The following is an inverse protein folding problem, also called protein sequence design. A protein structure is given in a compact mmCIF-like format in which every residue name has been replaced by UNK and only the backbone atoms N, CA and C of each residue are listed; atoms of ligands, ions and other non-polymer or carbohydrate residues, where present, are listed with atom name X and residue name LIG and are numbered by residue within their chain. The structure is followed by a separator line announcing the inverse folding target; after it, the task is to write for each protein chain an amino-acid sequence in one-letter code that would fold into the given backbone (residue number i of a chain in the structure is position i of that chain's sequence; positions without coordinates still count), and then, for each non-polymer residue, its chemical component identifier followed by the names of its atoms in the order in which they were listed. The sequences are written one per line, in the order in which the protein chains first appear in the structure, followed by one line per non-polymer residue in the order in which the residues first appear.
data_IF_361425344863
#
_entry.id   IF_361425344863
#
_cell.length_a   1.000
_cell.length_b   1.000
_cell.length_c   1.000
_cell.angle_alpha   90.00
_cell.angle_beta   90.00
_cell.angle_gamma   90.00
#
_symmetry.space_group_name_H-M   'P 1'
#
loop_
_entity.id
_entity.type
_entity.pdbx_description
1 polymer ?
#
# COMPACT_ATOMS: atom_id res chain seq x y z
N UNK A 1 -9.00 -7.89 21.23
CA UNK A 1 -8.44 -6.32 21.22
C UNK A 1 -7.45 -6.40 21.22
N UNK A 2 -6.97 -5.77 19.48
CA UNK A 2 -5.48 -5.30 19.22
C UNK A 2 -5.19 -3.98 20.08
N UNK A 3 -4.22 -3.59 20.79
CA UNK A 3 -4.21 -2.59 21.81
C UNK A 3 -3.45 -1.94 20.86
N UNK A 4 -3.86 -1.01 20.21
CA UNK A 4 -3.04 -0.03 19.22
C UNK A 4 -1.68 0.92 20.03
N UNK A 5 -0.71 0.40 19.08
CA UNK A 5 0.57 1.38 19.74
C UNK A 5 1.33 1.72 18.33
N UNK A 6 1.78 2.98 18.82
CA UNK A 6 2.88 3.47 17.55
C UNK A 6 3.94 2.85 17.58
N UNK A 7 4.68 2.95 16.32
CA UNK A 7 5.30 2.48 15.71
C UNK A 7 7.10 2.69 16.56
N UNK A 8 6.92 3.84 17.36
CA UNK A 8 8.19 4.10 17.97
C UNK A 8 7.47 2.91 19.38
N UNK A 9 6.84 2.70 19.71
CA UNK A 9 6.10 1.64 20.92
C UNK A 9 6.50 0.15 20.43
N UNK A 10 6.30 0.20 18.99
CA UNK A 10 6.24 -1.05 18.86
C UNK A 10 8.03 -1.20 18.56
N UNK A 11 8.67 -0.12 18.34
CA UNK A 11 10.04 -0.54 18.38
C UNK A 11 10.64 -0.59 19.49
N UNK A 12 10.17 0.19 20.75
CA UNK A 12 10.62 0.27 21.87
C UNK A 12 10.57 -0.85 22.93
N UNK A 13 9.46 -1.60 22.43
CA UNK A 13 8.93 -3.16 22.49
C UNK A 13 8.72 -4.19 21.67
N UNK A 14 10.07 -4.42 21.05
CA UNK A 14 9.79 -5.26 19.80
C UNK A 14 9.31 -6.96 20.02
N UNK A 15 9.37 -6.92 20.97
CA UNK A 15 8.75 -8.78 21.66
C UNK A 15 7.79 -8.83 22.67
N UNK A 16 6.96 -7.51 22.68
CA UNK A 16 5.83 -7.74 23.01
C UNK A 16 4.96 -8.26 21.65
N UNK A 17 3.97 -9.37 22.19
CA UNK A 17 3.34 -10.19 21.35
C UNK A 17 2.63 -9.47 19.97
N UNK A 18 1.70 -8.42 20.38
CA UNK A 18 1.29 -8.01 18.86
C UNK A 18 2.59 -6.93 18.13
N UNK A 19 3.14 -5.93 19.05
CA UNK A 19 4.58 -5.54 18.37
C UNK A 19 5.27 -6.75 17.44
N UNK A 20 5.84 -7.62 17.72
CA UNK A 20 6.28 -8.73 16.75
C UNK A 20 5.81 -9.13 16.01
N UNK A 21 4.14 -9.34 15.93
CA UNK A 21 3.48 -9.84 14.60
C UNK A 21 3.53 -8.83 13.81
N UNK A 22 3.66 -7.52 14.45
CA UNK A 22 3.81 -6.49 13.17
C UNK A 22 5.27 -6.58 12.54
N UNK A 23 6.12 -6.69 13.04
CA UNK A 23 7.47 -6.86 12.88
C UNK A 23 7.94 -7.51 12.29
N UNK A 24 7.05 -8.81 12.37
CA UNK A 24 7.15 -9.89 11.46
C UNK A 24 6.80 -9.69 9.90
N UNK A 25 5.73 -8.93 9.81
CA UNK A 25 5.20 -7.87 8.45
C UNK A 25 6.05 -6.98 7.92
N UNK A 26 7.45 -7.07 8.60
CA UNK A 26 7.97 -6.37 8.14
C UNK A 26 9.40 -7.31 7.54
N UNK A 27 9.72 -8.38 6.56
CA UNK A 27 10.26 -9.34 5.85
C UNK A 27 11.26 -8.72 5.26
N UNK A 28 12.74 -9.12 5.82
CA UNK A 28 13.53 -8.66 5.34
C UNK A 28 14.38 -9.39 4.38
N UNK A 29 13.61 -9.98 3.56
CA UNK A 29 14.44 -11.24 2.73
C UNK A 29 13.43 -11.40 1.66
N UNK A 30 14.03 -11.32 0.05
CA UNK A 30 12.86 -12.13 -1.15
C UNK A 30 13.89 -13.28 -1.44
N UNK A 31 12.96 -14.30 -1.50
CA UNK A 31 13.11 -15.45 -2.21
C UNK A 31 12.71 -15.95 -3.65
N UNK A 32 13.14 -16.32 -4.63
CA UNK A 32 12.70 -16.77 -5.98
C UNK A 32 13.31 -18.10 -5.98
N UNK A 33 12.45 -18.59 -6.50
CA UNK A 33 12.75 -19.97 -7.29
C UNK A 33 12.40 -19.97 -9.12
N UNK A 34 12.97 -20.15 -9.71
CA UNK A 34 13.49 -19.97 -10.90
C UNK A 34 13.80 -21.07 -11.65
N UNK A 35 13.10 -21.15 -12.79
CA UNK A 35 13.61 -22.55 -13.82
C UNK A 35 14.90 -22.87 -14.21
N UNK A 36 15.06 -23.47 -13.98
CA UNK A 36 17.12 -23.78 -14.42
C UNK A 36 17.47 -23.40 -15.56
N UNK A 37 16.66 -23.37 -16.68
CA UNK A 37 16.89 -22.70 -18.26
C UNK A 37 16.94 -21.69 -18.66
N UNK A 38 16.72 -21.01 -17.12
CA UNK A 38 16.52 -19.38 -17.46
C UNK A 38 18.31 -18.90 -17.56
N UNK A 39 19.15 -19.34 -17.72
CA UNK A 39 20.81 -18.93 -17.41
C UNK A 39 21.06 -17.41 -17.46
N UNK A 40 20.44 -16.69 -18.14
CA UNK A 40 20.80 -15.04 -18.08
C UNK A 40 20.07 -14.40 -16.98
N UNK A 41 18.68 -14.49 -16.64
CA UNK A 41 17.82 -14.33 -15.68
C UNK A 41 18.34 -14.54 -14.21
N UNK A 42 18.98 -15.84 -14.08
CA UNK A 42 19.73 -16.34 -12.92
C UNK A 42 21.03 -15.58 -12.98
N UNK A 43 21.60 -15.33 -14.06
CA UNK A 43 22.75 -14.26 -14.19
C UNK A 43 22.66 -13.41 -13.00
N UNK A 44 21.33 -12.20 -13.93
CA UNK A 44 21.17 -11.13 -14.12
C UNK A 44 20.81 -11.08 -12.16
N UNK A 45 19.72 -11.87 -11.99
CA UNK A 45 19.10 -11.63 -10.91
C UNK A 45 20.19 -11.79 -9.65
N UNK A 46 21.75 -12.90 -9.93
CA UNK A 46 22.74 -13.06 -9.30
C UNK A 46 23.31 -11.34 -9.10
N UNK A 47 23.48 -10.91 -9.55
CA UNK A 47 24.58 -9.60 -9.89
C UNK A 47 23.34 -8.94 -9.08
N UNK A 48 22.21 -8.59 -9.02
CA UNK A 48 21.15 -7.66 -8.59
C UNK A 48 21.69 -8.11 -7.10
N UNK A 49 21.35 -9.46 -6.72
CA UNK A 49 21.51 -9.66 -5.22
C UNK A 49 22.85 -9.40 -4.55
N UNK A 50 24.10 -9.44 -5.23
CA UNK A 50 25.55 -9.09 -5.12
C UNK A 50 25.30 -7.37 -4.76
N UNK A 51 24.76 -6.69 -5.64
CA UNK A 51 24.80 -5.53 -5.57
C UNK A 51 24.00 -4.99 -4.39
N UNK A 52 22.14 -5.33 -4.26
CA UNK A 52 22.00 -4.94 -2.86
C UNK A 52 22.35 -5.55 -1.60
N UNK A 53 23.11 -6.55 -1.67
CA UNK A 53 23.77 -7.16 -0.37
C UNK A 53 24.80 -5.54 -0.03
N UNK A 54 25.41 -5.13 -1.12
CA UNK A 54 26.27 -3.79 -1.14
C UNK A 54 25.32 -2.27 -0.89
N UNK A 55 24.27 -2.46 -0.78
CA UNK A 55 23.31 -0.95 -0.20
C UNK A 55 23.69 -0.07 -1.78
N UNK A 56 23.91 -1.14 -2.84
CA UNK A 56 23.61 -0.21 -3.92
C UNK A 56 22.11 -1.00 -4.61
N UNK A 57 21.50 -1.05 -4.62
CA UNK A 57 19.68 -1.34 -5.53
C UNK A 57 20.44 -0.68 -6.76
N UNK A 58 19.91 -1.43 -8.06
CA UNK A 58 20.25 -1.45 -9.58
C UNK A 58 18.71 -1.62 -9.72
N UNK A 59 17.58 -0.52 -10.16
CA UNK A 59 16.55 -0.86 -10.74
C UNK A 59 16.68 -1.73 -12.12
N UNK A 60 15.79 -2.65 -12.35
CA UNK A 60 16.05 -3.67 -13.23
C UNK A 60 14.65 -4.52 -13.71
N UNK A 61 14.16 -4.16 -15.44
CA UNK A 61 13.41 -4.86 -16.01
C UNK A 61 13.98 -6.02 -16.98
N UNK A 62 13.36 -6.95 -16.73
CA UNK A 62 13.22 -8.04 -18.06
C UNK A 62 12.56 -9.00 -17.60
N UNK A 63 12.06 -9.38 -19.59
CA UNK A 63 10.87 -10.02 -19.49
C UNK A 63 9.76 -10.17 -18.54
N UNK A 64 9.39 -8.95 -17.85
CA UNK A 64 7.92 -8.69 -17.09
C UNK A 64 8.25 -8.43 -15.66
N UNK A 65 9.62 -8.89 -15.61
CA UNK A 65 10.18 -8.96 -14.08
C UNK A 65 10.54 -7.44 -14.07
N UNK A 66 10.32 -7.14 -13.21
CA UNK A 66 10.06 -5.34 -12.61
C UNK A 66 11.16 -5.31 -11.04
N UNK A 67 12.33 -4.80 -10.41
CA UNK A 67 13.01 -4.75 -9.46
C UNK A 67 13.16 -2.99 -9.57
N UNK A 68 12.52 -2.37 -8.78
CA UNK A 68 12.22 -1.13 -8.46
C UNK A 68 12.92 -0.68 -6.91
N UNK A 69 13.25 0.79 -6.34
CA UNK A 69 13.40 1.31 -5.40
C UNK A 69 12.29 2.02 -4.97
N UNK A 70 11.32 2.62 -4.16
CA UNK A 70 11.06 3.39 -3.20
C UNK A 70 11.25 3.72 -1.79
N UNK A 71 12.63 5.07 -1.66
CA UNK A 71 13.08 4.76 -0.60
C UNK A 71 12.33 5.35 0.68
N UNK A 72 11.39 5.82 0.78
CA UNK A 72 9.92 5.72 1.58
C UNK A 72 9.27 4.96 1.68
N UNK A 73 9.45 3.40 1.04
CA UNK A 73 9.07 2.39 1.21
C UNK A 73 9.35 1.08 2.25
N UNK A 74 9.41 0.27 3.26
CA UNK A 74 9.74 -0.11 4.55
C UNK A 74 9.91 -1.87 3.55
N UNK A 75 10.11 -1.96 2.47
CA UNK A 75 10.30 -2.94 1.59
C UNK A 75 11.20 -2.65 0.72
N UNK A 76 12.37 -3.41 0.20
CA UNK A 76 13.21 -2.77 -0.78
C UNK A 76 14.31 -4.50 -0.83
N UNK A 77 14.30 -4.57 -2.12
CA UNK A 77 13.33 -3.86 -3.16
C UNK A 77 12.29 -4.10 -3.49
N UNK A 78 11.49 -3.23 -4.23
CA UNK A 78 10.17 -3.62 -4.68
C UNK A 78 9.90 -4.57 -6.17
N UNK A 79 9.52 -5.94 -5.97
CA UNK A 79 9.24 -6.57 -6.92
C UNK A 79 7.54 -6.65 -7.66
N UNK A 80 7.74 -6.51 -9.05
CA UNK A 80 7.03 -6.95 -10.00
C UNK A 80 7.13 -8.05 -11.02
N UNK A 81 6.05 -8.85 -11.13
CA UNK A 81 6.25 -10.05 -12.37
C UNK A 81 4.81 -10.04 -13.00
N UNK A 82 5.18 -9.75 -14.26
CA UNK A 82 3.58 -9.39 -15.35
C UNK A 82 3.06 -10.84 -15.27
N UNK A 83 2.07 -10.70 -15.32
CA UNK A 83 1.20 -12.19 -15.19
C UNK A 83 1.47 -13.12 -16.55
N UNK A 84 1.61 -14.48 -16.76
CA UNK A 84 2.01 -15.07 -17.94
C UNK A 84 3.54 -14.90 -18.09
N UNK A 85 4.52 -14.22 -17.58
CA UNK A 85 5.65 -14.49 -17.39
C UNK A 85 5.60 -15.59 -16.65
N UNK A 86 6.55 -16.77 -17.38
CA UNK A 86 6.62 -18.07 -16.90
C UNK A 86 7.82 -18.58 -16.04
N UNK A 87 8.51 -19.26 -15.70
CA UNK A 87 9.24 -19.70 -14.85
C UNK A 87 10.28 -19.10 -13.83
N UNK A 88 9.36 -18.70 -12.81
CA UNK A 88 9.69 -17.47 -11.83
C UNK A 88 8.18 -17.15 -10.98
N UNK A 89 8.97 -17.81 -9.39
CA UNK A 89 7.59 -17.82 -8.14
C UNK A 89 8.68 -16.83 -7.42
N UNK A 90 7.99 -15.63 -6.75
CA UNK A 90 8.60 -14.65 -5.33
C UNK A 90 8.19 -14.76 -4.32
N UNK A 91 8.86 -14.61 -3.68
CA UNK A 91 7.70 -14.71 -1.81
C UNK A 91 8.88 -13.52 -1.21
N UNK A 92 8.08 -12.90 -0.34
CA UNK A 92 6.90 -13.01 -0.51
C UNK A 92 5.86 -11.93 -1.34
N UNK A 93 4.84 -12.50 -1.74
CA UNK A 93 3.53 -12.39 -3.15
C UNK A 93 4.50 -10.74 -3.87
N UNK A 94 4.87 -11.18 -5.09
CA UNK A 94 5.35 -9.90 -5.95
C UNK A 94 3.80 -8.96 -5.93
N UNK A 95 4.39 -7.96 -6.21
CA UNK A 95 3.32 -6.55 -6.14
C UNK A 95 2.20 -6.99 -8.15
N UNK A 96 1.47 -6.85 -7.40
CA UNK A 96 0.08 -6.94 -8.78
C UNK A 96 0.71 -5.42 -9.65
N UNK A 97 -0.25 -5.82 -11.04
CA UNK A 97 -0.25 -4.75 -11.74
C UNK A 97 -0.95 -3.62 -11.15
N UNK A 98 -1.34 -3.19 -10.48
CA UNK A 98 -2.59 -1.77 -10.07
C UNK A 98 -1.53 -1.00 -8.78
N UNK A 99 -0.86 -2.56 -7.75
CA UNK A 99 -0.52 -1.90 -6.68
C UNK A 99 0.73 -1.40 -6.81
N UNK A 100 1.88 -1.84 -8.12
CA UNK A 100 2.73 -1.39 -9.11
C UNK A 100 2.69 -0.25 -9.21
N UNK A 101 1.44 0.15 -9.89
CA UNK A 101 0.97 1.51 -10.58
C UNK A 101 1.29 2.78 -8.96
N UNK A 102 0.07 2.21 -8.30
CA UNK A 102 -0.09 2.80 -7.01
C UNK A 102 1.12 3.35 -6.61
N UNK A 103 2.18 2.44 -6.38
CA UNK A 103 3.67 2.73 -5.74
C UNK A 103 4.55 3.80 -7.15
N UNK A 104 4.76 3.58 -8.45
CA UNK A 104 4.80 4.85 -8.70
C UNK A 104 4.51 5.88 -9.11
N UNK A 105 2.87 6.23 -8.61
CA UNK A 105 2.36 7.69 -8.98
C UNK A 105 2.80 7.85 -7.52
N UNK A 106 3.05 7.48 -6.17
CA UNK A 106 3.06 7.47 -5.17
C UNK A 106 4.82 8.21 -5.03
N UNK A 107 5.34 7.27 -5.57
CA UNK A 107 7.06 7.72 -5.79
C UNK A 107 6.66 9.46 -6.71
N UNK A 108 6.40 9.19 -7.87
CA UNK A 108 5.99 10.43 -8.37
C UNK A 108 5.62 11.86 -7.90
N UNK A 109 4.76 11.13 -7.01
CA UNK A 109 4.45 12.88 -6.02
C UNK A 109 5.18 12.74 -4.90
N UNK A 110 5.66 12.32 -4.74
CA UNK A 110 6.29 12.19 -3.52
C UNK A 110 8.12 13.28 -3.94
N UNK A 111 8.31 12.98 -5.26
CA UNK A 111 9.20 13.44 -5.71
C UNK A 111 9.15 15.03 -6.06
N UNK A 112 7.62 15.39 -6.06
CA UNK A 112 7.09 16.59 -6.62
C UNK A 112 6.61 17.60 -5.76
N UNK A 113 6.24 16.59 -4.02
CA UNK A 113 5.91 17.43 -3.04
C UNK A 113 7.00 17.27 -2.14
N UNK A 114 7.79 17.06 -2.37
CA UNK A 114 9.62 17.09 -1.36
C UNK A 114 9.14 17.96 -0.60
N UNK A 115 9.50 19.22 -1.16
CA UNK A 115 10.22 20.81 -1.07
C UNK A 115 8.19 21.78 -0.48
N UNK A 116 7.27 21.02 -0.26
CA UNK A 116 6.09 21.56 -0.44
C UNK A 116 5.05 20.84 0.89
N UNK A 117 4.27 19.96 0.23
CA UNK A 117 3.86 19.19 1.55
C UNK A 117 4.30 18.35 2.08
N UNK A 118 5.78 17.73 1.81
CA UNK A 118 6.48 16.64 2.78
C UNK A 118 7.39 17.57 3.28
N UNK A 119 7.19 19.17 3.34
CA UNK A 119 8.44 19.54 3.95
C UNK A 119 8.54 19.00 5.73
N UNK A 120 9.26 18.91 6.28
CA UNK A 120 9.14 18.42 7.72
C UNK A 120 8.00 17.59 7.90
N UNK A 121 7.68 16.87 6.99
CA UNK A 121 7.13 15.47 7.35
C UNK A 121 7.97 14.24 6.96
N UNK A 122 7.35 13.12 7.60
CA UNK A 122 8.39 11.75 7.36
C UNK A 122 6.97 10.57 6.74
N UNK A 123 7.46 10.30 5.53
CA UNK A 123 6.13 9.79 5.11
C UNK A 123 7.00 8.21 4.77
N UNK A 124 6.07 6.99 5.32
CA UNK A 124 6.52 5.66 5.08
C UNK A 124 5.13 4.90 4.73
N UNK A 125 5.79 4.28 3.85
CA UNK A 125 5.19 3.27 2.87
C UNK A 125 5.31 1.52 3.17
N UNK A 126 4.38 0.87 3.95
CA UNK A 126 4.66 -0.50 3.99
C UNK A 126 3.40 -1.26 3.49
N UNK A 127 3.53 -2.42 3.26
CA UNK A 127 2.80 -3.63 2.34
C UNK A 127 2.37 -4.51 3.51
N UNK A 128 1.25 -4.54 3.78
CA UNK A 128 0.28 -5.46 4.17
C UNK A 128 0.27 -7.01 4.23
N UNK A 129 1.51 -7.34 4.17
CA UNK A 129 1.06 -9.11 3.42
C UNK A 129 0.51 -10.26 3.50
N UNK A 130 -0.24 -9.78 5.07
CA UNK A 130 -0.97 -11.26 5.71
C UNK A 130 -1.74 -11.17 5.81
N UNK A 131 -2.89 -11.67 5.35
CA UNK A 131 -4.22 -12.26 4.99
C UNK A 131 -4.06 -13.35 6.44
N UNK A 132 -4.48 -12.30 8.10
CA UNK A 132 -4.81 -13.63 8.70
C UNK A 132 -3.26 -13.28 9.77
N UNK A 133 -2.01 -12.09 9.07
CA UNK A 133 -1.22 -12.25 10.40
C UNK A 133 -1.26 -10.40 10.15
N UNK A 134 -1.84 -10.10 9.49
CA UNK A 134 -1.15 -8.23 8.90
C UNK A 134 -2.46 -7.71 9.31
N UNK A 135 -2.60 -5.99 9.70
CA UNK A 135 -3.38 -5.32 9.77
C UNK A 135 -4.66 -5.65 8.95
N UNK A 136 -6.08 -6.14 9.96
CA UNK A 136 -7.14 -6.32 9.11
C UNK A 136 -8.46 -6.16 9.74
N UNK A 137 -9.27 -5.74 9.12
CA UNK A 137 -10.78 -5.10 10.06
C UNK A 137 -11.61 -6.07 10.04
N UNK A 138 -11.61 -7.46 9.87
CA UNK A 138 -12.78 -8.40 9.81
C UNK A 138 -13.60 -8.28 10.70
N UNK A 139 -13.65 -7.83 11.86
CA UNK A 139 -14.95 -7.32 12.42
C UNK A 139 -15.43 -6.71 12.25
N UNK A 140 -15.04 -5.38 11.64
CA UNK A 140 -15.47 -4.24 10.82
C UNK A 140 -16.40 -4.21 9.64
N UNK A 141 -15.96 -5.49 8.61
CA UNK A 141 -16.41 -5.14 7.17
C UNK A 141 -15.54 -5.82 5.92
N UNK A 142 -14.33 -6.83 6.47
CA UNK A 142 -14.00 -7.73 5.70
C UNK A 142 -12.97 -6.89 4.94
N UNK A 143 -12.58 -5.71 5.33
CA UNK A 143 -10.97 -4.85 4.89
C UNK A 143 -9.67 -6.04 5.04
N UNK A 144 -9.19 -5.38 3.49
CA UNK A 144 -8.00 -6.16 4.17
C UNK A 144 -7.10 -5.24 2.84
N UNK A 145 -6.17 -4.05 3.54
CA UNK A 145 -5.58 -3.35 2.94
C UNK A 145 -4.36 -3.52 2.51
N UNK A 146 -3.79 -3.11 0.96
CA UNK A 146 -2.65 -3.56 0.24
C UNK A 146 -1.67 -3.11 0.99
N UNK A 147 -1.96 -1.38 1.61
CA UNK A 147 -1.12 -0.63 1.98
C UNK A 147 -1.23 0.09 3.47
N UNK A 148 -0.07 0.32 4.16
CA UNK A 148 -0.65 1.42 4.80
C UNK A 148 0.24 2.39 4.75
N UNK A 149 0.05 3.59 4.63
CA UNK A 149 0.48 5.23 4.10
C UNK A 149 0.33 5.42 5.23
N UNK A 150 1.65 5.80 6.13
CA UNK A 150 2.00 6.09 7.54
C UNK A 150 2.83 7.86 7.07
N UNK A 151 2.29 8.53 7.99
CA UNK A 151 2.78 9.77 7.49
C UNK A 151 2.72 10.78 9.21
N UNK A 152 4.12 11.24 9.11
CA UNK A 152 4.32 12.05 10.70
C UNK A 152 4.70 13.49 10.46
N UNK A 153 3.95 14.22 10.96
CA UNK A 153 3.76 15.54 10.82
C UNK A 153 3.50 16.30 12.49
N UNK A 154 4.82 16.44 12.72
CA UNK A 154 5.30 17.12 13.89
C UNK A 154 4.91 15.96 15.08
N UNK A 155 4.27 16.08 16.48
CA UNK A 155 3.55 15.43 16.93
C UNK A 155 2.28 14.61 16.58
N UNK A 156 1.74 14.64 15.04
CA UNK A 156 0.95 13.73 15.08
C UNK A 156 1.14 12.67 13.99
N UNK A 157 0.46 11.76 13.56
CA UNK A 157 0.45 10.67 12.57
C UNK A 157 -0.64 10.74 12.19
N UNK A 158 -0.94 10.32 10.97
CA UNK A 158 -1.69 9.90 9.98
C UNK A 158 -1.48 8.61 9.47
N UNK A 159 -2.51 7.35 10.01
CA UNK A 159 -2.42 5.85 9.65
C UNK A 159 -3.45 5.47 8.53
N UNK A 160 -2.85 5.55 7.27
CA UNK A 160 -3.89 5.91 6.39
C UNK A 160 -4.08 4.40 5.57
N UNK A 161 -4.95 3.43 5.63
CA UNK A 161 -5.04 2.12 4.83
C UNK A 161 -5.40 2.02 3.44
N UNK A 162 -4.56 2.04 2.30
CA UNK A 162 -4.79 2.05 0.93
C UNK A 162 -5.18 0.74 0.07
N UNK A 163 -6.36 0.73 -0.52
CA UNK A 163 -6.24 -0.75 -1.21
C UNK A 163 -6.32 0.06 -2.56
N UNK A 164 -5.57 -0.43 -3.53
CA UNK A 164 -5.99 -0.55 -5.04
C UNK A 164 -7.01 -1.58 -5.12
N UNK A 165 -8.13 -1.59 -5.09
CA UNK A 165 -9.36 -2.66 -5.13
C UNK A 165 -9.94 -2.28 -6.34
N UNK A 166 -10.48 -3.04 -6.98
CA UNK A 166 -11.69 -2.64 -8.35
C UNK A 166 -12.91 -3.18 -7.44
N UNK A 167 -13.88 -2.10 -7.92
CA UNK A 167 -15.27 -2.00 -7.53
C UNK A 167 -16.64 -2.44 -8.55
N UNK A 168 -16.19 -3.39 -9.26
CA UNK A 168 -17.14 -3.88 -10.09
C UNK A 168 -18.16 -4.25 -9.41
N UNK A 169 -18.00 -4.71 -7.78
CA UNK A 169 -19.08 -5.49 -7.53
C UNK A 169 -19.65 -5.05 -6.29
N UNK A 170 -19.18 -3.82 -5.96
CA UNK A 170 -19.64 -2.62 -5.08
C UNK A 170 -20.61 -2.00 -5.35
N UNK A 171 -22.03 -2.41 -4.83
CA UNK A 171 -23.63 -1.98 -5.73
C UNK A 171 -24.01 -0.76 -5.07
N UNK A 172 -23.21 -0.10 -4.32
CA UNK A 172 -24.19 0.80 -3.13
C UNK A 172 -22.94 1.38 -2.34
N UNK A 173 -23.45 2.57 -1.98
CA UNK A 173 -22.02 3.08 -1.06
C UNK A 173 -21.96 2.23 0.65
N UNK A 174 -23.38 1.73 0.68
CA UNK A 174 -23.13 0.93 1.79
C UNK A 174 -22.55 -0.45 1.74
N UNK A 175 -21.77 -0.62 0.77
CA UNK A 175 -20.70 -1.64 0.80
C UNK A 175 -19.54 -1.71 1.84
N UNK A 176 -19.35 -2.63 2.67
CA UNK A 176 -19.28 -2.88 3.59
C UNK A 176 -17.29 -2.41 3.36
N UNK A 177 -16.60 -2.25 2.35
CA UNK A 177 -15.22 -2.19 2.28
C UNK A 177 -15.46 -0.16 1.93
N UNK A 178 -16.61 0.48 1.25
CA UNK A 178 -16.81 1.56 0.96
C UNK A 178 -17.01 2.33 2.28
N UNK A 179 -17.71 1.74 3.10
CA UNK A 179 -18.24 2.34 4.42
C UNK A 179 -17.20 1.80 5.26
N UNK A 180 -15.95 1.51 5.10
CA UNK A 180 -15.22 1.46 5.57
C UNK A 180 -14.05 2.43 6.40
N UNK A 181 -14.16 3.69 5.55
CA UNK A 181 -13.82 5.08 5.65
C UNK A 181 -14.20 5.87 6.70
N UNK A 182 -15.66 5.48 7.14
CA UNK A 182 -16.44 6.37 8.12
C UNK A 182 -16.13 5.05 8.92
N UNK A 183 -16.76 4.12 9.29
CA UNK A 183 -16.17 3.09 10.28
C UNK A 183 -14.73 2.83 10.87
N UNK A 184 -14.01 3.28 10.41
CA UNK A 184 -12.46 3.44 10.90
C UNK A 184 -12.61 4.67 11.97
N UNK A 185 -13.28 5.40 11.47
CA UNK A 185 -13.15 6.64 12.76
C UNK A 185 -14.13 5.96 13.95
N UNK A 186 -14.69 5.13 14.12
CA UNK A 186 -15.30 4.46 15.33
C UNK A 186 -13.80 3.86 16.23
N UNK A 187 -13.06 3.69 15.34
CA UNK A 187 -11.76 2.75 16.27
C UNK A 187 -10.65 3.73 16.47
N UNK A 188 -10.74 4.66 15.44
CA UNK A 188 -10.03 6.29 15.90
C UNK A 188 -10.46 6.81 16.94
N UNK A 189 -11.57 7.30 17.59
CA UNK A 189 -12.59 7.64 18.85
C UNK A 189 -12.18 6.74 20.17
N UNK A 190 -12.23 5.03 19.66
CA UNK A 190 -11.91 4.22 21.31
C UNK A 190 -9.86 4.33 20.95
N UNK A 191 -9.33 4.90 20.20
CA UNK A 191 -7.74 4.49 20.33
C UNK A 191 -7.65 6.19 21.74
N UNK A 192 -8.42 7.32 21.57
CA UNK A 192 -8.11 8.28 22.75
C UNK A 192 -6.62 8.38 22.56
N UNK A 193 -6.54 8.74 21.47
CA UNK A 193 -4.84 9.15 21.19
C UNK A 193 -5.75 10.48 19.99
N UNK A 194 -5.54 12.10 20.78
CA UNK A 194 -5.41 12.74 19.80
C UNK A 194 -4.25 13.37 18.75
N UNK A 195 -3.42 12.15 19.01
CA UNK A 195 -2.42 12.84 18.18
C UNK A 195 -1.93 11.86 17.27
N UNK A 196 -3.26 11.07 16.79
CA UNK A 196 -3.49 10.03 16.15
C UNK A 196 -4.44 10.31 15.17
N UNK A 197 -4.75 10.16 13.80
CA UNK A 197 -5.69 10.18 12.80
C UNK A 197 -5.90 8.92 12.10
N UNK A 198 -6.18 7.83 11.64
CA UNK A 198 -6.74 6.40 11.09
C UNK A 198 -7.74 6.95 10.02
N UNK A 199 -6.91 6.71 8.61
CA UNK A 199 -7.67 6.76 7.51
C UNK A 199 -7.73 5.49 6.90
N UNK A 200 -8.73 5.61 5.68
CA UNK A 200 -9.11 4.82 5.29
C UNK A 200 -9.51 4.68 3.36
N UNK A 201 -8.71 4.31 2.48
CA UNK A 201 -8.78 4.92 1.60
C UNK A 201 -9.26 3.77 0.22
N UNK A 202 -9.80 3.35 -1.15
CA UNK A 202 -9.98 2.60 -2.01
C UNK A 202 -9.81 3.23 -3.21
N UNK A 203 -8.31 2.87 -3.50
CA UNK A 203 -7.90 2.75 -5.14
C UNK A 203 -8.54 2.35 -5.92
N UNK A 204 -9.56 2.64 -6.70
CA UNK A 204 -10.27 1.90 -8.04
C UNK A 204 -9.24 2.00 -9.29
N UNK A 205 -8.61 0.79 -9.38
CA UNK A 205 -8.13 0.68 -10.65
C UNK A 205 -9.64 -0.04 -12.04
N UNK A 206 -11.03 0.14 -11.82
CA UNK A 206 -11.86 0.18 -12.53
C UNK A 206 -12.25 1.73 -12.99
N UNK A 207 -12.06 2.08 -14.39
CA UNK A 207 -12.76 3.16 -14.40
C UNK A 207 -14.24 3.22 -13.99
N UNK A 208 -14.73 4.76 -13.92
CA UNK A 208 -16.14 4.93 -13.11
C UNK A 208 -16.93 4.76 -14.13
N UNK A 209 -16.59 4.79 -15.67
CA UNK A 209 -17.87 4.65 -17.00
C UNK A 209 -17.56 2.97 -17.12
N UNK A 210 -16.76 2.37 -16.55
CA UNK A 210 -16.98 0.86 -16.66
C UNK A 210 -17.98 -0.01 -16.17
N UNK A 211 -17.97 1.06 -14.45
CA UNK A 211 -18.89 0.26 -13.31
C UNK A 211 -20.78 1.18 -13.81
N UNK A 212 -21.16 -0.33 -14.88
CA UNK A 212 -22.23 0.37 -14.95
C UNK A 212 -23.63 0.22 -14.39
N UNK A 213 -23.74 -0.46 -13.17
CA UNK A 213 -24.69 -0.61 -12.14
C UNK A 213 -24.34 1.06 -11.19
N UNK A 214 -23.85 1.83 -11.38
CA UNK A 214 -23.41 3.27 -11.15
C UNK A 214 -23.80 4.41 -11.80
N UNK A 215 -23.83 4.03 -12.85
CA UNK A 215 -24.39 5.02 -14.15
C UNK A 215 -25.72 5.58 -13.79
N UNK A 216 -25.51 6.64 -13.82
CA UNK A 216 -26.39 7.98 -13.61
C UNK A 216 -27.05 7.91 -11.71
N UNK A 217 -26.37 6.73 -11.21
CA UNK A 217 -26.74 7.25 -9.62
C UNK A 217 -25.46 7.75 -8.98
N UNK A 218 -24.36 7.75 -8.82
CA UNK A 218 -23.62 8.76 -8.49
C UNK A 218 -22.32 9.68 -9.37
N UNK A 219 -21.79 10.16 -8.99
CA UNK A 219 -20.91 11.09 -9.72
C UNK A 219 -18.95 10.45 -8.54
N UNK A 220 -18.16 10.84 -9.53
CA UNK A 220 -16.67 10.59 -8.75
C UNK A 220 -16.57 11.71 -7.45
N UNK A 221 -17.22 12.84 -7.85
CA UNK A 221 -17.26 13.58 -6.66
C UNK A 221 -17.84 12.62 -4.93
N UNK A 222 -19.25 12.38 -5.52
CA UNK A 222 -19.74 11.40 -4.07
C UNK A 222 -18.46 10.34 -3.84
N UNK A 223 -18.27 9.44 -4.99
CA UNK A 223 -16.78 8.38 -4.05
C UNK A 223 -16.14 9.26 -3.16
N UNK A 224 -15.87 10.29 -3.72
CA UNK A 224 -14.64 11.03 -2.93
C UNK A 224 -14.80 11.37 -1.93
N UNK A 225 -15.53 11.60 -1.21
CA UNK A 225 -16.79 11.78 0.19
C UNK A 225 -16.69 10.74 0.58
N UNK A 226 -16.97 9.26 0.16
CA UNK A 226 -16.61 7.72 0.90
C UNK A 226 -14.84 7.65 0.70
N UNK A 227 -14.17 8.50 0.17
CA UNK A 227 -12.35 8.01 0.19
C UNK A 227 -12.52 7.54 -0.90
N UNK A 228 -12.87 7.05 -2.11
CA UNK A 228 -12.73 6.21 -3.28
C UNK A 228 -12.48 7.23 -4.00
N UNK A 229 -11.18 6.72 -4.86
CA UNK A 229 -10.74 7.04 -5.81
C UNK A 229 -10.06 6.52 -7.21
N UNK A 230 -10.39 7.25 -8.26
CA UNK A 230 -10.19 6.42 -9.50
C UNK A 230 -9.12 6.58 -10.33
N UNK A 231 -8.13 5.72 -10.11
CA UNK A 231 -6.49 5.36 -10.57
C UNK A 231 -6.53 5.96 -11.79
N UNK A 232 -7.50 5.58 -12.53
CA UNK A 232 -6.80 6.32 -14.50
C UNK A 232 -7.66 6.75 -15.16
N UNK A 233 -8.94 7.63 -13.83
CA UNK A 233 -10.02 8.69 -14.37
C UNK A 233 -9.22 9.62 -13.80
N UNK A 234 -8.60 9.89 -12.34
CA UNK A 234 -8.03 11.12 -11.72
C UNK A 234 -6.32 10.65 -11.85
N UNK A 235 -6.12 10.26 -12.96
CA UNK A 235 -4.25 9.58 -12.42
C UNK A 235 -3.00 10.59 -12.28
N UNK A 236 -3.78 11.64 -12.36
CA UNK A 236 -2.88 13.14 -11.97
C UNK A 236 -2.72 13.85 -10.87
N UNK A 237 -3.77 13.08 -10.19
CA UNK A 237 -4.55 14.50 -8.99
C UNK A 237 -5.01 12.78 -7.81
N UNK A 238 -5.34 11.64 -8.04
CA UNK A 238 -5.91 10.83 -7.15
C UNK A 238 -4.52 10.47 -6.10
N UNK A 239 -2.95 10.42 -5.82
CA UNK A 239 -2.71 10.77 -4.93
C UNK A 239 -2.81 11.79 -3.93
N UNK A 240 -2.68 13.18 -4.71
CA UNK A 240 -3.20 14.64 -3.52
C UNK A 240 -3.94 14.26 -3.31
N UNK A 241 -5.00 13.88 -3.93
CA UNK A 241 -6.24 13.47 -3.21
C UNK A 241 -6.55 12.82 -1.62
N UNK A 242 -5.99 11.34 -2.31
CA UNK A 242 -5.44 11.08 -0.53
C UNK A 242 -4.77 12.12 0.47
N UNK A 243 -3.89 12.64 -0.04
CA UNK A 243 -3.22 13.01 1.50
C UNK A 243 -4.12 14.44 1.72
N UNK A 244 -5.15 14.99 0.88
CA UNK A 244 -6.07 15.77 1.27
C UNK A 244 -6.86 15.84 2.13
N UNK A 245 -7.15 14.16 2.12
CA UNK A 245 -8.43 13.81 2.75
C UNK A 245 -7.93 13.01 4.28
N UNK A 246 -6.45 13.07 4.64
CA UNK A 246 -6.09 12.53 5.56
C UNK A 246 -6.49 13.97 6.82
N UNK A 247 -7.33 13.34 7.30
CA UNK A 247 -7.70 14.39 8.68
C UNK A 247 -8.85 13.42 9.29
#
# INVERSE_FOLDING_TARGET
YQEYRTIQDILDSPEERHNKQFLENLRIEYSAAIEKSQDQLIKDLEKIGKKLKSGKLQEFEFSGLSIFNFDRHLYNPLIHVKKGSVGIHIRPTRLNKNEKQFIIDMKAWCERERDTFLKNKELYVLRNQSRGKGISFFDEGNFYPDFILWLISGNHQYISFADPHGLQYARSFSDSKILFSERIKEIEDRLKDDTVTLNSFIISPTRFNDIKHWHGRATKDEFSEYHVFFMYDDAETYVQSIFNRMR
#
